data_IF_107948281396
#
_entry.id   IF_107948281396
#
_cell.length_a   1.000
_cell.length_b   1.000
_cell.length_c   1.000
_cell.angle_alpha   90.00
_cell.angle_beta   90.00
_cell.angle_gamma   90.00
#
_symmetry.space_group_name_H-M   'P 1'
#
loop_
_entity.id
_entity.type
_entity.pdbx_description
1 polymer ?
#
# COMPACT_ATOMS: atom_id res chain seq x y z
N UNK A 1 -11.48 17.44 8.60
CA UNK A 1 -12.02 17.69 7.40
C UNK A 1 -12.94 16.24 6.92
N UNK A 2 -14.01 16.62 6.34
CA UNK A 2 -14.71 15.25 5.71
C UNK A 2 -14.44 14.94 4.94
N UNK A 3 -13.53 13.29 4.67
CA UNK A 3 -13.31 12.86 3.31
C UNK A 3 -14.88 12.98 2.52
N UNK A 4 -14.38 13.64 1.42
CA UNK A 4 -15.67 13.08 0.01
C UNK A 4 -15.56 11.87 -0.75
N UNK A 5 -17.01 11.01 -1.03
CA UNK A 5 -16.38 9.75 -1.46
C UNK A 5 -16.18 9.97 -3.05
N UNK A 6 -16.44 10.84 -3.90
CA UNK A 6 -15.75 10.95 -5.00
C UNK A 6 -14.38 11.77 -5.37
N UNK A 7 -13.84 11.77 -4.30
CA UNK A 7 -12.54 12.48 -4.11
C UNK A 7 -11.72 11.14 -3.40
N UNK A 8 -12.09 10.57 -3.40
CA UNK A 8 -11.12 9.53 -2.79
C UNK A 8 -10.41 8.66 -3.47
N UNK A 9 -9.07 8.64 -2.68
CA UNK A 9 -7.75 8.09 -3.98
C UNK A 9 -6.70 7.41 -2.76
N UNK A 10 -6.87 7.71 -1.36
CA UNK A 10 -5.99 7.47 -0.48
C UNK A 10 -6.92 6.04 0.62
N UNK A 11 -6.14 4.85 0.72
CA UNK A 11 -6.76 4.48 1.59
C UNK A 11 -5.35 3.94 2.62
N UNK A 12 -5.89 4.17 4.07
CA UNK A 12 -4.70 3.71 5.18
C UNK A 12 -5.35 2.64 5.72
N UNK A 13 -3.93 1.34 5.81
CA UNK A 13 -4.24 -0.19 6.21
C UNK A 13 -4.13 0.39 7.70
N UNK A 14 -4.86 -0.97 8.27
CA UNK A 14 -4.76 -0.78 9.79
C UNK A 14 -3.27 -0.93 10.09
N UNK A 15 -2.11 -1.65 9.91
CA UNK A 15 -1.00 -1.32 10.25
C UNK A 15 -0.70 0.28 10.24
N UNK A 16 -1.13 1.33 9.86
CA UNK A 16 -0.71 2.40 9.77
C UNK A 16 -2.23 3.11 10.51
N UNK A 17 -2.84 2.81 11.40
CA UNK A 17 -4.63 3.31 11.29
C UNK A 17 -4.70 4.93 12.03
N UNK A 18 -3.35 4.65 13.19
CA UNK A 18 -3.24 5.91 14.09
C UNK A 18 -2.59 7.36 12.76
N UNK A 19 -1.89 7.22 11.97
CA UNK A 19 -1.93 7.53 10.70
C UNK A 19 -2.78 7.78 9.73
N UNK A 20 -3.65 7.00 9.36
CA UNK A 20 -4.80 6.85 9.00
C UNK A 20 -6.10 8.21 9.18
N UNK A 21 -6.39 8.15 10.69
CA UNK A 21 -7.49 8.98 11.42
C UNK A 21 -6.61 10.69 11.00
N UNK A 22 -5.11 10.68 11.23
CA UNK A 22 -4.33 12.23 11.04
C UNK A 22 -4.70 12.50 9.29
N UNK A 23 -4.74 11.83 8.80
CA UNK A 23 -4.75 11.94 7.62
C UNK A 23 -5.97 12.33 6.63
N UNK A 24 -6.84 11.31 7.05
CA UNK A 24 -8.20 11.46 7.10
C UNK A 24 -8.68 12.63 7.47
N UNK A 25 -8.39 13.32 8.95
CA UNK A 25 -9.01 14.88 9.69
C UNK A 25 -8.49 15.78 8.88
N UNK A 26 -7.59 15.63 7.89
CA UNK A 26 -6.39 17.05 7.28
C UNK A 26 -6.65 16.85 5.73
N UNK A 27 -7.40 15.47 4.74
CA UNK A 27 -7.26 15.61 3.35
C UNK A 27 -9.00 15.14 3.26
N UNK A 28 -9.19 15.42 2.13
CA UNK A 28 -10.42 14.93 1.34
C UNK A 28 -10.15 13.27 0.99
N UNK A 29 -9.37 13.02 0.57
CA UNK A 29 -9.08 11.96 -0.77
C UNK A 29 -8.79 11.33 -0.03
N UNK A 30 -8.06 11.46 1.34
CA UNK A 30 -8.14 10.25 2.25
C UNK A 30 -8.67 9.69 2.99
N UNK A 31 -9.38 8.44 3.21
CA UNK A 31 -9.46 7.28 4.06
C UNK A 31 -8.88 6.05 4.55
N UNK A 32 -9.24 5.45 5.85
CA UNK A 32 -8.76 4.35 6.51
C UNK A 32 -9.48 3.49 6.80
N UNK A 33 -9.11 2.42 7.32
CA UNK A 33 -9.86 1.21 7.91
C UNK A 33 -10.80 1.03 8.44
N UNK A 34 -11.70 0.88 8.12
CA UNK A 34 -13.27 0.59 8.95
C UNK A 34 -13.96 2.01 8.83
N UNK A 35 -13.33 3.02 7.61
CA UNK A 35 -14.19 4.47 7.42
C UNK A 35 -15.16 3.87 6.71
N UNK A 36 -16.18 4.52 6.58
CA UNK A 36 -17.73 4.26 6.02
C UNK A 36 -18.03 4.33 4.67
N UNK A 37 -17.22 5.02 3.69
CA UNK A 37 -16.88 5.29 2.53
C UNK A 37 -16.20 4.05 2.08
N UNK A 38 -15.69 3.35 3.08
CA UNK A 38 -15.19 1.44 2.27
C UNK A 38 -15.82 0.23 2.94
N UNK A 39 -17.08 0.46 3.19
CA UNK A 39 -17.42 -1.28 4.12
C UNK A 39 -16.94 -2.37 3.76
N UNK A 40 -16.21 -2.79 3.02
CA UNK A 40 -15.66 -3.70 2.02
C UNK A 40 -14.45 -4.16 3.18
N UNK A 41 -13.95 -3.31 3.74
CA UNK A 41 -12.61 -2.65 4.66
C UNK A 41 -12.47 -2.39 5.75
N UNK A 42 -13.59 -3.22 6.73
CA UNK A 42 -13.34 -3.62 8.68
C UNK A 42 -12.58 -4.02 9.61
N UNK A 43 -12.30 -3.29 10.46
CA UNK A 43 -11.44 -3.54 11.44
C UNK A 43 -11.22 -5.18 10.90
N UNK A 44 -9.73 -5.61 11.10
CA UNK A 44 -9.54 -7.01 11.46
C UNK A 44 -9.47 -7.77 10.33
N UNK A 45 -10.26 -6.78 8.56
CA UNK A 45 -10.17 -7.71 7.53
C UNK A 45 -9.11 -8.03 7.10
N UNK A 46 -9.28 -9.49 6.67
CA UNK A 46 -8.27 -10.60 5.70
C UNK A 46 -7.68 -9.89 4.44
N UNK A 47 -6.48 -9.81 4.27
CA UNK A 47 -5.82 -9.63 3.24
C UNK A 47 -6.59 -10.15 1.82
N UNK A 48 -7.34 -11.17 1.84
CA UNK A 48 -8.07 -11.63 0.60
C UNK A 48 -9.02 -11.06 0.59
N UNK A 49 -9.31 -10.08 2.12
CA UNK A 49 -10.39 -9.38 1.49
C UNK A 49 -10.52 -7.67 1.25
N UNK A 50 -9.52 -7.04 1.68
CA UNK A 50 -9.41 -5.86 1.80
C UNK A 50 -8.54 -5.54 0.68
N UNK A 51 -7.41 -6.18 0.30
CA UNK A 51 -6.80 -5.89 -1.55
C UNK A 51 -7.94 -5.77 -2.10
N UNK A 52 -8.42 -6.76 -2.81
CA UNK A 52 -9.28 -6.83 -3.83
C UNK A 52 -10.13 -5.58 -3.55
N UNK A 53 -10.87 -5.31 -2.88
CA UNK A 53 -11.84 -4.51 -2.78
C UNK A 53 -10.91 -2.79 -2.38
N UNK A 54 -10.02 -2.71 -2.24
CA UNK A 54 -8.94 -1.47 -2.53
C UNK A 54 -8.68 -0.95 -4.07
N UNK A 55 -8.15 -1.93 -4.42
CA UNK A 55 -7.77 -2.46 -6.03
C UNK A 55 -8.70 -1.84 -7.03
N UNK A 56 -10.31 -2.77 -6.90
CA UNK A 56 -10.47 -2.63 -7.68
C UNK A 56 -11.45 -1.32 -7.63
N UNK A 57 -11.11 -0.48 -6.39
CA UNK A 57 -11.62 0.95 -6.23
C UNK A 57 -10.35 1.67 -6.38
N UNK A 58 -9.11 1.52 -7.29
CA UNK A 58 -8.43 1.99 -7.69
C UNK A 58 -7.65 3.28 -6.93
N UNK A 59 -7.91 2.45 -5.34
CA UNK A 59 -7.11 3.26 -4.24
C UNK A 59 -5.44 3.03 -4.21
N UNK A 60 -4.94 3.80 -3.96
CA UNK A 60 -3.49 3.84 -3.34
C UNK A 60 -3.36 3.50 -1.64
N UNK A 61 -2.48 2.76 -1.66
CA UNK A 61 -2.49 1.61 -0.04
C UNK A 61 -1.35 2.77 0.47
N UNK A 62 -1.12 3.24 1.78
CA UNK A 62 -0.62 3.72 2.76
C UNK A 62 -0.37 2.70 4.00
N UNK A 63 0.26 2.03 4.34
CA UNK A 63 0.83 0.66 4.72
C UNK A 63 2.25 0.46 5.53
N UNK A 64 2.40 -0.16 7.05
CA UNK A 64 3.50 -0.33 7.27
C UNK A 64 3.71 -1.36 7.76
N UNK A 65 2.69 -2.55 6.72
CA UNK A 65 3.04 -4.03 6.91
C UNK A 65 4.33 -4.75 6.19
N UNK A 66 5.02 -4.96 7.20
CA UNK A 66 5.75 -5.48 6.65
C UNK A 66 5.86 -7.02 5.34
N UNK A 67 4.80 -7.79 5.95
CA UNK A 67 4.24 -8.85 6.11
C UNK A 67 3.75 -9.02 3.88
N UNK A 68 3.10 -8.13 3.60
CA UNK A 68 2.99 -7.58 2.51
C UNK A 68 3.77 -7.55 1.36
N UNK A 69 5.45 -7.55 1.94
CA UNK A 69 6.75 -7.87 0.99
C UNK A 69 7.26 -9.16 1.27
N UNK A 70 6.75 -9.92 1.72
CA UNK A 70 7.63 -11.02 2.51
C UNK A 70 6.41 -12.36 2.26
N UNK A 71 5.41 -12.75 2.32
CA UNK A 71 4.52 -13.66 1.69
C UNK A 71 4.28 -14.18 0.07
N UNK A 72 4.86 -15.15 -0.40
CA UNK A 72 5.34 -14.93 -1.84
C UNK A 72 3.69 -14.95 -2.24
N UNK A 73 2.28 -15.59 -1.70
CA UNK A 73 1.24 -15.74 -1.87
C UNK A 73 0.28 -13.93 -1.65
N UNK A 74 0.98 -13.20 -0.73
CA UNK A 74 0.39 -11.95 -0.69
C UNK A 74 0.98 -10.89 -1.90
N UNK A 75 2.30 -11.42 -2.09
CA UNK A 75 2.92 -10.52 -3.19
C UNK A 75 2.22 -10.91 -4.64
N UNK A 76 2.25 -12.21 -4.56
CA UNK A 76 1.30 -12.66 -6.07
C UNK A 76 -0.85 -12.56 -6.23
N UNK A 77 -1.02 -12.09 -5.07
CA UNK A 77 -2.07 -11.34 -4.98
C UNK A 77 -2.09 -9.86 -5.36
N UNK A 78 -1.44 -9.43 -4.79
CA UNK A 78 -0.56 -7.92 -5.02
C UNK A 78 -0.62 -7.37 -6.65
N UNK A 79 -0.37 -8.30 -7.23
CA UNK A 79 0.77 -8.20 -8.34
C UNK A 79 -0.51 -8.65 -9.30
N UNK A 80 -1.45 -9.26 -8.96
CA UNK A 80 -2.67 -10.10 -9.72
C UNK A 80 -3.85 -8.69 -9.71
N UNK A 81 -3.76 -7.79 -8.53
CA UNK A 81 -5.31 -7.24 -8.09
C UNK A 81 -4.48 -5.48 -8.67
N UNK A 82 -3.07 -5.20 -9.02
CA UNK A 82 -2.83 -4.21 -9.85
C UNK A 82 -2.70 -3.18 -8.48
N UNK A 83 -2.27 -3.64 -7.42
CA UNK A 83 -2.76 -2.92 -6.23
C UNK A 83 -1.13 -1.70 -5.96
N UNK A 84 -1.58 -0.62 -6.30
CA UNK A 84 -0.31 0.71 -5.63
C UNK A 84 -0.27 0.90 -4.36
N UNK A 85 0.86 0.81 -3.98
CA UNK A 85 1.33 0.77 -2.48
C UNK A 85 2.65 1.65 -1.93
N UNK A 86 2.60 2.37 -0.94
CA UNK A 86 3.30 3.07 -0.59
C UNK A 86 3.41 2.44 0.81
N UNK A 87 4.61 1.66 1.51
CA UNK A 87 4.99 1.17 2.20
C UNK A 87 5.81 1.97 3.27
N UNK A 88 5.52 2.11 4.74
CA UNK A 88 6.35 3.06 5.46
C UNK A 88 7.32 1.93 5.79
N UNK A 89 8.53 2.22 5.54
CA UNK A 89 9.68 1.70 6.38
C UNK A 89 10.02 2.65 7.53
N UNK A 90 11.00 1.84 7.94
CA UNK A 90 11.62 2.71 9.54
C UNK A 90 11.69 1.51 10.78
N UNK A 91 12.50 1.97 11.81
CA UNK A 91 12.43 1.51 13.02
C UNK A 91 10.33 1.07 13.92
N UNK A 92 10.52 0.34 14.67
CA UNK A 92 9.42 -0.47 15.23
C UNK A 92 9.10 0.90 16.10
N UNK A 93 10.03 1.90 16.56
CA UNK A 93 9.40 2.74 17.84
C UNK A 93 9.51 3.69 17.47
N UNK A 94 9.10 4.63 15.86
CA UNK A 94 8.38 5.45 15.89
C UNK A 94 7.25 5.58 15.85
N UNK A 95 6.76 7.11 16.18
CA UNK A 95 5.58 7.62 16.45
C UNK A 95 5.15 7.47 15.72
N UNK A 96 3.61 7.42 15.95
CA UNK A 96 2.39 8.18 14.47
C UNK A 96 3.17 9.60 14.09
N UNK A 97 3.46 10.41 14.97
CA UNK A 97 3.77 11.65 14.60
C UNK A 97 4.50 11.88 13.48
N UNK A 98 5.99 11.02 14.07
CA UNK A 98 6.93 10.94 12.97
C UNK A 98 6.70 10.27 11.15
N UNK A 99 5.70 9.00 11.74
CA UNK A 99 5.11 8.78 10.14
C UNK A 99 4.41 9.85 9.10
N UNK A 100 3.44 10.59 10.28
CA UNK A 100 2.15 11.48 9.79
C UNK A 100 3.98 12.56 8.83
N UNK A 101 4.54 12.77 9.80
CA UNK A 101 6.07 13.94 9.32
C UNK A 101 6.26 13.13 7.55
N UNK A 102 6.66 11.73 8.23
CA UNK A 102 7.44 11.10 6.85
C UNK A 102 6.59 11.29 5.76
N UNK A 103 5.39 10.62 5.70
CA UNK A 103 4.69 11.14 4.39
C UNK A 103 4.20 11.85 4.13
N UNK A 104 3.90 13.28 4.87
CA UNK A 104 3.67 14.66 4.52
C UNK A 104 5.01 15.27 4.23
N UNK A 105 6.11 15.03 4.39
CA UNK A 105 7.65 15.66 3.63
C UNK A 105 7.45 14.61 2.48
N UNK A 106 7.14 13.24 2.12
CA UNK A 106 7.11 12.74 0.73
C UNK A 106 6.49 13.01 -0.24
N UNK A 107 4.96 13.77 0.23
CA UNK A 107 3.37 13.41 -0.26
C UNK A 107 3.88 14.40 -1.74
N UNK A 108 4.64 15.39 -2.11
CA UNK A 108 5.04 15.72 -2.98
C UNK A 108 5.48 14.86 -4.68
N UNK A 109 6.13 14.32 -4.12
CA UNK A 109 7.09 13.34 -4.68
C UNK A 109 6.01 11.20 -4.84
N UNK A 110 4.86 11.54 -4.01
CA UNK A 110 3.81 10.43 -3.81
C UNK A 110 3.14 10.70 -5.11
N UNK A 111 2.80 11.98 -5.33
CA UNK A 111 1.54 12.44 -5.87
C UNK A 111 2.39 12.62 -7.33
N UNK A 112 3.56 12.67 -7.93
CA UNK A 112 4.26 12.50 -9.10
C UNK A 112 4.55 11.56 -9.41
N UNK A 113 5.33 10.23 -8.75
CA UNK A 113 4.81 8.94 -8.57
C UNK A 113 3.39 8.70 -9.07
N UNK A 114 2.47 8.95 -8.64
CA UNK A 114 0.91 7.67 -9.28
C UNK A 114 0.98 8.64 -10.36
N UNK A 115 1.14 9.95 -10.86
CA UNK A 115 0.79 10.77 -12.48
C UNK A 115 1.48 10.06 -13.05
N UNK A 116 3.07 9.86 -12.50
CA UNK A 116 4.02 9.25 -13.98
C UNK A 116 3.80 7.62 -14.16
N UNK A 117 2.95 6.98 -12.81
CA UNK A 117 2.75 5.27 -13.12
C UNK A 117 0.94 5.14 -12.62
N UNK A 118 0.46 5.81 -13.61
CA UNK A 118 -0.70 5.51 -12.70
C UNK A 118 -1.49 4.19 -12.68
N UNK A 119 -1.28 3.04 -13.42
CA UNK A 119 -1.80 2.04 -13.10
C UNK A 119 -0.62 0.72 -12.47
N UNK A 120 -0.88 0.22 -11.69
CA UNK A 120 -0.21 -0.73 -10.99
C UNK A 120 0.00 -2.24 -11.40
N UNK A 121 0.47 -3.47 -10.69
CA UNK A 121 1.04 -2.56 -9.40
C UNK A 121 2.50 -2.36 -9.48
N UNK A 122 2.74 -1.45 -8.23
CA UNK A 122 3.72 -1.25 -7.44
C UNK A 122 3.70 -0.95 -6.41
N UNK A 123 4.83 -1.15 -5.57
CA UNK A 123 5.53 -0.91 -4.53
C UNK A 123 6.40 -0.22 -3.82
N UNK A 124 6.04 1.13 -3.51
CA UNK A 124 7.10 2.37 -3.22
C UNK A 124 7.67 2.18 -1.59
N UNK A 125 9.04 2.18 -1.24
CA UNK A 125 9.03 2.36 -0.07
C UNK A 125 9.24 3.90 0.74
N UNK A 126 8.71 4.07 1.36
CA UNK A 126 8.89 5.20 2.30
C UNK A 126 9.82 5.23 3.37
N UNK A 127 11.56 5.69 2.97
CA UNK A 127 12.25 5.69 3.75
C UNK A 127 12.61 7.05 4.54
N UNK A 128 12.87 7.28 5.72
CA UNK A 128 13.22 8.36 6.33
C UNK A 128 13.72 9.60 5.20
N UNK A 129 14.45 9.27 4.21
CA UNK A 129 14.92 10.34 3.41
C UNK A 129 14.49 10.00 2.26
N UNK A 130 14.56 9.59 1.51
CA UNK A 130 13.78 8.62 -0.21
C UNK A 130 12.68 8.13 -0.06
N UNK A 131 12.60 7.71 -1.57
CA UNK A 131 11.26 6.68 -1.80
C UNK A 131 11.88 5.85 -2.92
N UNK A 132 12.06 4.59 -2.65
CA UNK A 132 12.36 3.28 -3.18
C UNK A 132 11.34 2.86 -3.73
N UNK A 133 11.96 2.41 -5.30
CA UNK A 133 10.98 0.98 -5.57
C UNK A 133 11.19 -0.20 -4.82
N UNK A 134 10.10 -1.29 -4.70
CA UNK A 134 10.22 -2.48 -4.31
C UNK A 134 9.68 -3.33 -5.13
N UNK A 135 11.25 -4.00 -5.95
CA UNK A 135 10.86 -4.84 -7.15
C UNK A 135 11.07 -6.15 -6.58
N UNK A 136 10.18 -7.40 -6.53
CA UNK A 136 10.11 -8.35 -6.17
C UNK A 136 11.50 -9.30 -6.66
N UNK A 137 12.25 -9.86 -6.55
CA UNK A 137 13.20 -10.65 -6.93
C UNK A 137 12.38 -11.91 -7.49
N UNK A 138 13.07 -12.09 -8.78
CA UNK A 138 12.30 -13.50 -9.48
C UNK A 138 12.89 -14.91 -8.16
N UNK A 139 12.46 -15.15 -7.69
CA UNK A 139 12.19 -16.54 -6.60
C UNK A 139 12.22 -18.07 -7.52
N UNK A 140 13.29 -17.74 -8.50
CA UNK A 140 13.49 -18.10 -9.54
C UNK A 140 12.49 -19.10 -10.43
N UNK A 141 12.12 -19.05 -11.48
CA UNK A 141 11.52 -20.48 -11.87
C UNK A 141 12.65 -21.36 -11.82
N UNK A 142 11.97 -22.51 -11.11
CA UNK A 142 12.51 -24.13 -11.14
C UNK A 142 12.39 -24.50 -12.66
N UNK A 143 13.57 -23.93 -12.94
CA UNK A 143 14.02 -25.20 -14.59
C UNK A 143 13.18 -26.35 -14.58
N UNK A 144 12.06 -26.81 -14.96
CA UNK A 144 12.11 -28.18 -15.61
C UNK A 144 13.31 -28.81 -15.82
N UNK A 145 14.05 -29.90 -14.90
CA UNK A 145 14.68 -31.06 -15.68
C UNK A 145 14.54 -30.76 -16.90
N UNK A 146 15.26 -30.90 -18.06
CA UNK A 146 15.46 -30.99 -19.37
C UNK A 146 15.13 -32.54 -19.61
N UNK A 147 14.24 -32.65 -20.40
CA UNK A 147 14.56 -34.07 -20.72
C UNK A 147 15.31 -34.70 -21.19
N UNK A 148 15.86 -35.51 -20.52
CA UNK A 148 17.19 -36.46 -21.47
C UNK A 148 17.19 -37.36 -22.22
N UNK A 149 17.26 -37.23 -23.49
CA UNK A 149 16.78 -38.47 -24.53
C UNK A 149 17.96 -39.82 -24.04
N UNK A 150 17.43 -41.10 -23.64
CA UNK A 150 17.47 -42.43 -24.42
C UNK A 150 16.55 -43.05 -25.46
#
# INVERSE_FOLDING_TARGET
MVAVANLVRFYVDESAAGLGLALTAARKDTIHVGHPLIPECPRGALDTEWIPAVARRGLVVITRDKRLRTKPIEIQALWNHGLRVFNIGGKKDESTWDWLVRVVRHWPRMEQIIADRPTGPWIYMLNATRIDEYVPRDTGTATAPADVPQ
#
